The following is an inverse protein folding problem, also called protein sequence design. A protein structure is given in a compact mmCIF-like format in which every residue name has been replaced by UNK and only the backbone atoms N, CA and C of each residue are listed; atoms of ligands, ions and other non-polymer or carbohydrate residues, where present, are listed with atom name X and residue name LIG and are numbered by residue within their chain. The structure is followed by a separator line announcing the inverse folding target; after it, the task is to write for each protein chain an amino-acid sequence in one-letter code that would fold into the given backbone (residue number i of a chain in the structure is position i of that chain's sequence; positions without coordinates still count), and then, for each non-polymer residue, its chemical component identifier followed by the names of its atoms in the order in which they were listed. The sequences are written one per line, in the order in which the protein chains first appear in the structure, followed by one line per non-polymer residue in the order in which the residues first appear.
data_IF_642965505587
#
_entry.id   IF_642965505587
#
_cell.length_a   1.000
_cell.length_b   1.000
_cell.length_c   1.000
_cell.angle_alpha   90.00
_cell.angle_beta   90.00
_cell.angle_gamma   90.00
#
_symmetry.space_group_name_H-M   'P 1'
#
loop_
_entity.id
_entity.type
_entity.pdbx_description
1 polymer ?
#
# COMPACT_ATOMS: atom_id res chain seq x y z
N UNK A 1 -2.08 -0.54 11.40
CA UNK A 1 -1.54 0.94 10.63
C UNK A 1 0.20 0.60 10.26
N UNK A 2 0.92 0.49 9.27
CA UNK A 2 2.43 0.39 9.48
C UNK A 2 3.01 1.91 9.28
N UNK A 3 2.97 2.54 9.51
CA UNK A 3 3.46 4.41 9.69
C UNK A 3 4.76 4.30 9.81
N UNK A 4 5.29 4.96 8.60
CA UNK A 4 6.72 4.52 8.82
C UNK A 4 7.29 6.28 8.36
N UNK A 5 8.40 6.54 8.75
CA UNK A 5 8.99 7.74 8.50
C UNK A 5 10.05 7.86 7.41
N UNK A 6 9.47 7.84 6.24
CA UNK A 6 10.71 8.01 5.34
C UNK A 6 11.80 9.07 5.28
N UNK A 7 13.02 9.15 4.69
CA UNK A 7 14.05 10.51 4.90
C UNK A 7 14.42 10.93 3.36
N UNK A 8 14.82 11.72 3.21
CA UNK A 8 15.46 12.00 1.73
C UNK A 8 14.26 12.36 0.98
N UNK A 9 13.23 12.53 1.55
CA UNK A 9 11.97 12.84 -0.04
C UNK A 9 12.41 14.23 -0.51
N UNK A 10 11.62 13.81 -2.03
CA UNK A 10 11.48 14.49 -3.06
C UNK A 10 10.18 15.24 -2.71
N UNK A 11 9.93 16.70 -3.14
CA UNK A 11 8.82 17.27 -3.47
C UNK A 11 7.73 16.52 -4.29
N UNK A 12 8.52 15.88 -5.76
CA UNK A 12 7.76 15.30 -6.89
C UNK A 12 7.71 14.34 -6.63
N UNK A 13 7.89 13.72 -5.49
CA UNK A 13 8.07 12.03 -5.67
C UNK A 13 8.70 10.90 -6.22
N UNK A 14 10.33 11.61 -6.97
CA UNK A 14 10.82 10.90 -7.89
C UNK A 14 12.05 9.91 -6.86
N UNK A 15 11.72 10.07 -5.68
CA UNK A 15 12.12 9.33 -4.64
C UNK A 15 11.48 7.73 -4.74
N UNK A 16 10.55 7.57 -5.22
CA UNK A 16 9.95 6.53 -4.76
C UNK A 16 9.83 5.36 -5.95
N UNK A 17 10.16 3.93 -5.37
CA UNK A 17 10.14 3.71 -3.55
C UNK A 17 11.32 4.10 -2.89
N UNK A 18 10.67 4.77 -1.99
CA UNK A 18 11.86 5.01 -0.87
C UNK A 18 12.57 4.33 0.00
N UNK A 19 13.40 3.48 0.36
CA UNK A 19 13.94 2.46 1.52
C UNK A 19 14.43 3.24 2.10
N UNK A 20 14.79 4.43 2.00
CA UNK A 20 15.80 5.08 2.99
C UNK A 20 14.31 5.70 4.37
N UNK A 21 14.15 4.85 4.89
CA UNK A 21 12.69 5.26 6.32
C UNK A 21 13.54 4.76 7.69
N UNK A 22 12.42 5.30 8.53
CA UNK A 22 12.98 5.37 10.48
C UNK A 22 12.44 3.83 9.96
N UNK A 23 13.10 3.19 10.80
CA UNK A 23 12.41 1.42 11.20
C UNK A 23 12.10 1.13 12.58
N UNK A 24 11.62 2.00 12.80
CA UNK A 24 11.12 2.22 14.44
C UNK A 24 9.12 2.58 14.60
N UNK A 25 9.03 2.17 15.63
CA UNK A 25 7.32 2.38 15.73
C UNK A 25 7.94 3.76 16.38
N UNK A 26 6.27 4.07 15.49
CA UNK A 26 5.53 6.14 15.85
C UNK A 26 4.81 5.78 16.89
N UNK A 27 5.03 6.45 18.10
CA UNK A 27 4.39 6.41 19.55
C UNK A 27 3.09 7.63 19.26
N UNK A 28 3.72 8.64 18.93
CA UNK A 28 2.97 9.80 18.60
C UNK A 28 3.28 10.41 17.02
N UNK A 29 2.04 11.30 16.66
CA UNK A 29 2.49 12.48 15.81
C UNK A 29 1.22 13.61 16.20
N UNK A 30 2.23 14.28 17.01
CA UNK A 30 1.54 15.63 17.24
C UNK A 30 1.65 17.14 16.26
N UNK A 31 0.97 18.10 16.82
CA UNK A 31 0.87 19.20 16.67
C UNK A 31 1.74 20.55 17.59
N UNK A 32 2.72 20.90 17.44
CA UNK A 32 3.53 21.26 18.09
C UNK A 32 3.80 22.99 17.82
N UNK A 33 2.97 23.83 18.32
CA UNK A 33 3.38 25.13 17.15
C UNK A 33 2.83 24.78 15.98
N UNK A 34 3.84 25.61 15.33
CA UNK A 34 3.84 25.81 13.44
C UNK A 34 4.74 24.48 13.29
N UNK A 35 4.95 23.53 13.98
CA UNK A 35 5.18 22.20 13.12
C UNK A 35 4.61 20.64 13.50
N UNK A 36 4.74 20.13 13.06
CA UNK A 36 4.55 18.42 13.21
C UNK A 36 5.65 17.84 13.96
N UNK A 37 5.32 17.02 15.55
CA UNK A 37 6.75 16.29 15.80
C UNK A 37 5.83 14.58 15.87
N UNK A 38 6.93 14.23 15.48
CA UNK A 38 7.00 12.24 15.59
C UNK A 38 7.82 12.24 16.58
N UNK A 39 6.86 11.04 17.94
CA UNK A 39 7.66 10.58 18.73
C UNK A 39 7.59 9.12 18.32
N UNK A 40 8.81 8.60 18.92
CA UNK A 40 9.11 7.06 18.46
C UNK A 40 9.06 6.43 19.53
N UNK A 41 8.68 5.27 19.42
CA UNK A 41 8.23 4.44 21.15
C UNK A 41 9.97 3.93 20.96
N UNK A 42 11.14 3.99 20.94
CA UNK A 42 12.47 3.75 20.94
C UNK A 42 13.60 4.85 20.18
N UNK A 43 14.71 4.22 20.50
CA UNK A 43 15.89 4.95 19.54
C UNK A 43 15.76 4.61 18.15
N UNK A 44 16.15 5.68 17.65
CA UNK A 44 16.33 6.07 15.87
C UNK A 44 18.09 5.25 15.80
N UNK A 45 18.12 4.17 15.19
CA UNK A 45 19.13 3.79 14.70
C UNK A 45 19.70 4.48 13.71
N UNK A 46 19.29 5.53 13.39
CA UNK A 46 19.96 6.30 12.19
C UNK A 46 20.02 7.63 12.10
N UNK A 47 21.12 7.97 11.49
CA UNK A 47 21.44 9.66 11.75
C UNK A 47 20.24 10.10 10.84
N UNK A 48 19.71 11.52 11.39
CA UNK A 48 18.75 12.76 10.75
C UNK A 48 19.31 14.01 10.94
N UNK A 49 19.75 14.45 10.13
CA UNK A 49 20.50 15.77 10.63
C UNK A 49 19.26 17.23 10.54
N UNK A 50 19.13 18.13 11.27
CA UNK A 50 18.86 18.84 10.88
C UNK A 50 18.15 19.56 9.61
N UNK A 51 16.98 19.82 9.09
CA UNK A 51 16.72 20.12 7.69
C UNK A 51 16.76 18.48 6.88
N UNK A 52 16.56 17.48 7.37
CA UNK A 52 16.56 16.50 6.43
C UNK A 52 14.79 16.45 5.89
N UNK A 53 14.50 16.42 4.82
CA UNK A 53 13.04 16.23 4.30
C UNK A 53 12.88 14.82 4.92
N UNK A 54 11.49 14.97 5.22
CA UNK A 54 10.92 13.56 5.74
C UNK A 54 9.37 13.55 5.07
N UNK A 55 9.11 12.59 4.96
CA UNK A 55 7.57 11.69 4.59
C UNK A 55 6.76 10.65 5.63
N UNK A 56 5.56 11.24 6.25
CA UNK A 56 4.75 10.20 6.69
C UNK A 56 4.20 9.23 5.81
N UNK A 57 4.47 8.11 5.66
CA UNK A 57 3.90 6.68 4.63
C UNK A 57 2.80 6.08 5.92
N UNK A 58 1.80 5.99 5.53
CA UNK A 58 0.46 5.55 5.62
C UNK A 58 0.30 4.22 5.11
N UNK A 59 -0.55 3.20 5.17
CA UNK A 59 -1.29 2.32 4.15
C UNK A 59 0.09 1.62 3.67
N UNK A 60 -0.21 -0.12 3.88
CA UNK A 60 -0.08 -0.94 2.67
C UNK A 60 -1.17 -1.70 2.11
N UNK A 61 -1.05 -2.54 1.48
CA UNK A 61 -2.62 -3.51 0.74
C UNK A 61 -1.93 -4.14 -0.36
N UNK A 62 -3.80 -4.65 -1.02
CA UNK A 62 -3.63 -5.56 -1.80
C UNK A 62 -4.35 -4.63 -2.99
N UNK A 63 -4.13 -4.82 -4.10
CA UNK A 63 -4.74 -3.96 -5.43
C UNK A 63 -6.06 -4.84 -5.67
N UNK A 64 -7.45 -4.64 -5.71
CA UNK A 64 -8.55 -5.60 -5.64
C UNK A 64 -8.85 -4.97 -7.43
N UNK A 65 -8.24 -5.19 -8.11
CA UNK A 65 -8.72 -5.27 -9.42
C UNK A 65 -9.80 -6.09 -9.80
N UNK A 66 -9.67 -7.83 -9.70
CA UNK A 66 -10.81 -8.54 -9.96
C UNK A 66 -12.57 -8.74 -8.94
N UNK A 67 -12.69 -7.89 -8.07
CA UNK A 67 -14.06 -8.31 -7.41
C UNK A 67 -13.46 -7.77 -5.89
N UNK A 68 -13.42 -6.36 -5.67
CA UNK A 68 -13.39 -6.05 -4.27
C UNK A 68 -14.93 -5.94 -3.66
N UNK A 69 -15.10 -6.58 -2.64
CA UNK A 69 -16.30 -6.42 -1.76
C UNK A 69 -17.69 -6.72 -2.76
N UNK A 70 -17.18 -6.98 -4.03
CA UNK A 70 -18.95 -6.84 -5.13
C UNK A 70 -19.02 -8.42 -5.23
N UNK A 71 -18.13 -9.47 -4.99
CA UNK A 71 -18.70 -11.00 -4.74
C UNK A 71 -18.96 -11.77 -3.56
N UNK A 72 -19.95 -11.11 -2.98
CA UNK A 72 -20.48 -12.53 -2.13
C UNK A 72 -20.48 -13.96 -2.15
N UNK A 73 -20.08 -14.66 -1.64
CA UNK A 73 -19.64 -15.97 -1.51
C UNK A 73 -21.16 -16.79 -1.50
N UNK A 74 -21.57 -17.82 -2.54
CA UNK A 74 -23.09 -18.80 -2.35
C UNK A 74 -23.01 -19.46 -3.35
N UNK A 75 -24.18 -20.11 -3.89
CA UNK A 75 -23.71 -21.41 -4.56
C UNK A 75 -23.48 -21.20 -6.09
N UNK A 76 -24.08 -19.76 -6.55
CA UNK A 76 -23.55 -19.34 -8.03
C UNK A 76 -21.97 -19.38 -8.25
N UNK A 77 -22.23 -19.64 -9.24
CA UNK A 77 -20.62 -18.78 -10.22
C UNK A 77 -20.99 -17.85 -10.67
N UNK A 78 -19.88 -17.06 -10.13
CA UNK A 78 -20.01 -15.51 -10.37
C UNK A 78 -18.67 -15.46 -10.91
N UNK A 79 -18.47 -14.56 -12.18
CA UNK A 79 -17.54 -14.04 -13.29
C UNK A 79 -16.68 -12.76 -12.50
N UNK A 80 -15.68 -13.01 -12.19
CA UNK A 80 -14.90 -11.85 -11.74
C UNK A 80 -13.54 -11.36 -12.43
N UNK A 81 -13.30 -10.23 -12.39
CA UNK A 81 -12.48 -9.88 -13.43
C UNK A 81 -12.01 -8.41 -13.70
N UNK A 82 -10.70 -7.80 -14.09
CA UNK A 82 -10.97 -5.86 -14.01
C UNK A 82 -9.16 -6.29 -14.83
N UNK A 83 -8.70 -4.94 -15.09
CA UNK A 83 -7.78 -4.16 -15.96
C UNK A 83 -7.41 -3.36 -15.11
N UNK A 84 -5.93 -2.96 -14.61
CA UNK A 84 -5.26 -1.89 -14.37
C UNK A 84 -3.58 -1.56 -15.56
N UNK A 85 -3.67 -0.39 -15.24
CA UNK A 85 -3.19 0.21 -16.04
C UNK A 85 -2.31 1.55 -15.59
N UNK A 86 -0.92 2.32 -16.17
CA UNK A 86 -0.90 3.43 -15.57
C UNK A 86 -0.06 3.46 -14.23
N UNK A 87 0.57 4.20 -13.73
CA UNK A 87 1.12 4.46 -12.18
C UNK A 87 0.20 5.61 -11.33
N UNK A 88 0.74 5.30 -10.16
CA UNK A 88 0.14 6.78 -9.70
C UNK A 88 0.97 7.17 -9.29
N UNK A 89 0.93 9.06 -9.08
CA UNK A 89 1.62 9.97 -8.49
C UNK A 89 2.47 9.39 -7.57
N UNK A 90 1.55 9.20 -6.47
CA UNK A 90 2.58 8.63 -5.37
C UNK A 90 1.62 7.65 -4.26
N UNK A 91 2.22 6.65 -3.69
CA UNK A 91 1.59 5.46 -2.84
C UNK A 91 0.41 4.43 -3.54
N UNK A 92 0.23 4.18 -2.65
CA UNK A 92 -1.20 3.11 -3.62
C UNK A 92 -2.74 4.06 -3.83
N UNK A 93 -3.33 3.90 -4.87
CA UNK A 93 -4.07 4.93 -5.88
C UNK A 93 -5.95 4.03 -6.26
N UNK A 94 -6.22 3.40 -5.00
CA UNK A 94 -7.64 2.99 -5.00
C UNK A 94 -8.00 2.18 -5.82
N UNK A 95 -6.64 1.34 -6.15
CA UNK A 95 -7.14 0.04 -7.09
C UNK A 95 -7.14 0.28 -9.23
N UNK A 96 -7.34 1.60 -9.01
CA UNK A 96 -6.74 1.83 -10.28
C UNK A 96 -5.54 1.91 -11.27
N UNK A 97 -4.48 2.04 -10.74
CA UNK A 97 -3.03 2.17 -11.14
C UNK A 97 -2.20 1.39 -10.08
N UNK A 98 -1.20 1.15 -10.52
CA UNK A 98 0.21 0.72 -10.15
C UNK A 98 0.68 1.87 -9.20
N UNK A 99 1.23 0.96 -7.79
CA UNK A 99 2.32 2.43 -7.17
C UNK A 99 3.50 2.66 -8.28
N UNK A 100 3.76 3.83 -7.56
CA UNK A 100 5.41 4.31 -8.47
C UNK A 100 6.09 3.29 -8.88
N UNK A 101 7.32 2.96 -9.34
CA UNK A 101 8.42 1.82 -9.47
C UNK A 101 7.86 0.15 -9.27
N UNK A 102 6.49 -0.53 -9.64
CA UNK A 102 6.06 -1.14 -9.58
C UNK A 102 6.20 -2.28 -10.38
N UNK A 103 7.77 -3.17 -9.96
CA UNK A 103 8.51 -3.62 -11.11
C UNK A 103 7.49 -5.81 -11.39
N UNK A 104 6.61 -5.82 -10.19
CA UNK A 104 6.14 -7.43 -10.36
C UNK A 104 4.66 -6.97 -10.02
N UNK A 105 4.03 -8.27 -10.21
CA UNK A 105 2.57 -7.67 -9.61
C UNK A 105 2.67 -9.93 -9.51
N UNK A 106 1.88 -10.27 -8.37
CA UNK A 106 1.62 -11.01 -8.31
C UNK A 106 -0.11 -11.41 -7.86
N UNK A 107 -0.63 -12.29 -8.35
CA UNK A 107 -2.76 -12.47 -8.01
C UNK A 107 -2.33 -13.08 -7.07
N UNK A 108 -3.73 -12.71 -6.41
CA UNK A 108 -4.20 -13.44 -4.59
C UNK A 108 -5.36 -13.46 -4.81
N UNK A 109 -5.90 -14.14 -4.47
CA UNK A 109 -7.37 -14.87 -3.80
C UNK A 109 -7.61 -14.57 -2.59
N UNK A 110 -8.24 -13.38 -2.03
CA UNK A 110 -8.41 -13.48 -0.50
C UNK A 110 -9.77 -14.25 -0.25
N UNK A 111 -9.57 -15.49 -0.28
CA UNK A 111 -10.98 -16.58 0.33
C UNK A 111 -10.66 -15.88 1.35
N UNK A 112 -12.34 -15.98 2.07
CA UNK A 112 -12.41 -15.43 3.46
C UNK A 112 -12.34 -13.71 3.66
N UNK A 113 -12.08 -13.08 3.73
CA UNK A 113 -11.50 -11.97 3.99
C UNK A 113 -12.43 -11.14 4.88
N UNK A 114 -12.06 -11.34 6.17
CA UNK A 114 -13.04 -10.67 7.28
C UNK A 114 -14.22 -11.30 7.56
N UNK A 115 -14.53 -12.57 7.01
CA UNK A 115 -15.55 -14.03 7.12
C UNK A 115 -14.71 -14.92 8.00
N UNK A 116 -15.61 -15.40 8.13
CA UNK A 116 -15.56 -17.02 8.91
C UNK A 116 -15.07 -18.33 7.92
N UNK A 117 -14.92 -19.32 8.08
CA UNK A 117 -14.73 -20.51 6.94
C UNK A 117 -15.10 -20.81 5.95
N UNK A 118 -14.61 -20.56 4.99
CA UNK A 118 -15.27 -20.78 3.85
C UNK A 118 -14.43 -22.10 2.46
N UNK A 119 -14.85 -22.42 1.53
CA UNK A 119 -14.70 -23.48 0.70
C UNK A 119 -14.57 -22.20 -0.21
N UNK A 120 -13.15 -21.97 -1.08
CA UNK A 120 -13.22 -21.49 -2.08
C UNK A 120 -13.21 -22.54 -3.67
N UNK A 121 -13.81 -22.49 -4.68
CA UNK A 121 -13.97 -22.64 -6.11
C UNK A 121 -13.66 -21.39 -6.90
N UNK A 122 -12.67 -21.93 -7.75
CA UNK A 122 -12.15 -21.28 -8.87
C UNK A 122 -12.10 -22.06 -10.17
N UNK A 123 -12.58 -21.65 -11.35
CA UNK A 123 -11.96 -21.96 -12.24
C UNK A 123 -12.38 -20.78 -13.89
N UNK A 124 -11.40 -21.81 -15.15
CA UNK A 124 -11.22 -20.94 -15.88
C UNK A 124 -10.46 -19.17 -15.65
N UNK A 125 -9.35 -19.43 -14.95
CA UNK A 125 -8.54 -18.14 -14.90
C UNK A 125 -7.39 -17.78 -16.12
N UNK A 126 -7.39 -16.56 -16.11
CA UNK A 126 -6.41 -16.19 -17.18
C UNK A 126 -5.86 -14.90 -16.50
N UNK A 127 -4.71 -14.67 -16.90
CA UNK A 127 -3.38 -13.27 -16.69
C UNK A 127 -3.68 -13.30 -17.70
N UNK A 128 -3.30 -11.56 -18.70
CA UNK A 128 -2.66 -10.89 -19.30
C UNK A 128 -1.90 -9.81 -19.30
N UNK A 129 -1.19 -9.23 -20.13
CA UNK A 129 -0.46 -8.15 -19.94
C UNK A 129 -1.61 -7.46 -21.24
N UNK A 130 -2.38 -6.49 -21.42
CA UNK A 130 -3.45 -5.85 -22.26
C UNK A 130 -2.54 -4.82 -23.20
N UNK A 131 -2.20 -4.35 -23.62
CA UNK A 131 -1.29 -3.15 -24.58
C UNK A 131 -2.45 -2.09 -24.92
#
# INVERSE_FOLDING_TARGET
IHERVALNTKEDYSDLPNKDYINVKIEEVKKDGDAWMIVFDGPIKKTATAGTKIRLHSNAGHIYTGGSNTLVAGEEWKKAGGTIKGHTQYGFGGYKAWPPGTAYARFVVLANYNKGEATLQLKNFKIEVVD
#
